data_IF_411685337560
#
_entry.id   IF_411685337560
#
_cell.length_a   1.000
_cell.length_b   1.000
_cell.length_c   1.000
_cell.angle_alpha   90.00
_cell.angle_beta   90.00
_cell.angle_gamma   90.00
#
_symmetry.space_group_name_H-M   'P 1'
#
loop_
_entity.id
_entity.type
_entity.pdbx_description
1 polymer ?
#
# COMPACT_ATOMS: atom_id res chain seq x y z
N UNK A 1 30.05 -0.59 -33.48
CA UNK A 1 29.31 0.63 -32.88
C UNK A 1 28.04 0.27 -31.80
N UNK A 2 27.66 -0.67 -31.43
CA UNK A 2 26.43 -1.23 -30.97
C UNK A 2 26.43 -0.87 -29.53
N UNK A 3 27.15 -0.95 -29.09
CA UNK A 3 27.77 -0.85 -27.26
C UNK A 3 27.76 0.29 -26.67
N UNK A 4 27.95 1.16 -26.86
CA UNK A 4 27.64 2.31 -26.11
C UNK A 4 26.40 3.12 -25.50
N UNK A 5 25.36 2.61 -25.90
CA UNK A 5 23.92 3.10 -25.37
C UNK A 5 23.23 2.33 -24.71
N UNK A 6 23.32 0.92 -24.67
CA UNK A 6 22.75 0.00 -23.76
C UNK A 6 22.40 0.37 -21.98
N UNK A 7 23.68 1.16 -21.85
CA UNK A 7 23.68 1.57 -20.45
C UNK A 7 22.73 2.18 -19.61
N UNK A 8 22.05 3.32 -20.00
CA UNK A 8 21.04 4.37 -19.97
C UNK A 8 19.38 3.04 -20.11
N UNK A 9 19.44 1.80 -20.77
CA UNK A 9 17.96 2.03 -20.91
C UNK A 9 17.99 1.03 -19.46
N UNK A 10 19.18 -0.05 -18.87
CA UNK A 10 19.26 -0.87 -17.92
C UNK A 10 18.96 0.43 -16.55
N UNK A 11 19.97 1.07 -16.64
CA UNK A 11 19.64 2.26 -15.60
C UNK A 11 18.15 2.77 -15.43
N UNK A 12 17.36 2.95 -16.15
CA UNK A 12 16.22 3.21 -16.49
C UNK A 12 15.11 2.70 -15.88
N UNK A 13 15.19 1.33 -16.45
CA UNK A 13 14.40 0.29 -15.75
C UNK A 13 14.88 -0.18 -14.38
N UNK A 14 16.17 0.04 -14.30
CA UNK A 14 15.90 -0.39 -12.63
C UNK A 14 15.27 0.71 -11.96
N UNK A 15 16.02 1.85 -12.09
CA UNK A 15 15.09 3.30 -11.33
C UNK A 15 13.85 3.24 -11.25
N UNK A 16 13.17 3.11 -12.29
CA UNK A 16 11.51 2.32 -12.42
C UNK A 16 11.10 1.77 -11.67
N UNK A 17 11.59 0.44 -11.58
CA UNK A 17 11.32 -0.61 -10.78
C UNK A 17 11.50 -0.33 -9.01
N UNK A 18 12.62 0.39 -9.19
CA UNK A 18 13.11 0.46 -7.45
C UNK A 18 11.97 1.21 -6.87
N UNK A 19 11.72 2.41 -7.80
CA UNK A 19 10.65 3.42 -7.21
C UNK A 19 9.19 2.36 -6.69
N UNK A 20 8.84 1.47 -8.05
CA UNK A 20 8.24 1.20 -7.72
C UNK A 20 7.88 0.00 -6.51
N UNK A 21 9.00 -0.98 -6.60
CA UNK A 21 8.80 -1.59 -5.16
C UNK A 21 8.75 -0.57 -3.81
N UNK A 22 9.74 0.81 -3.83
CA UNK A 22 9.44 1.84 -2.82
C UNK A 22 8.33 1.94 -2.23
N UNK A 23 7.25 2.26 -3.14
CA UNK A 23 5.89 2.50 -3.24
C UNK A 23 4.97 1.74 -2.63
N UNK A 24 5.46 0.16 -3.15
CA UNK A 24 4.49 -0.91 -2.27
C UNK A 24 5.01 -1.42 -0.75
N UNK A 25 6.51 -1.52 -1.00
CA UNK A 25 6.95 -1.41 0.42
C UNK A 25 6.21 -0.77 1.58
N UNK A 26 6.25 0.86 1.39
CA UNK A 26 5.96 1.51 2.52
C UNK A 26 4.13 1.82 2.59
N UNK A 27 3.56 0.59 1.55
CA UNK A 27 1.99 0.47 2.20
C UNK A 27 2.25 -0.99 2.93
N UNK A 28 3.08 -2.04 3.21
CA UNK A 28 2.92 -3.06 3.61
C UNK A 28 2.98 -2.79 5.56
N UNK A 29 1.97 -3.73 5.88
CA UNK A 29 1.67 -3.38 7.08
C UNK A 29 2.93 -3.63 8.50
N UNK A 30 4.31 -4.21 7.96
CA UNK A 30 5.25 -4.41 9.10
C UNK A 30 5.92 -3.16 8.88
N UNK A 31 6.18 -2.71 7.54
CA UNK A 31 6.67 -1.18 7.25
C UNK A 31 6.19 -0.22 8.30
N UNK A 32 4.76 -0.25 8.00
CA UNK A 32 4.22 0.80 8.72
C UNK A 32 4.13 0.49 10.07
N UNK A 33 4.31 -0.16 10.77
CA UNK A 33 4.35 -0.38 12.38
C UNK A 33 6.03 -0.90 12.98
N UNK A 34 7.07 -0.86 11.83
CA UNK A 34 8.29 -0.32 12.18
C UNK A 34 8.29 0.96 12.03
N UNK A 35 7.88 1.99 11.10
CA UNK A 35 7.96 3.43 11.25
C UNK A 35 7.04 3.86 12.55
N UNK A 36 6.00 3.55 12.74
CA UNK A 36 5.54 4.12 13.94
C UNK A 36 6.47 4.05 15.06
N UNK A 37 6.89 2.83 15.00
CA UNK A 37 7.57 2.09 16.62
C UNK A 37 8.95 2.65 17.06
N UNK A 38 9.12 3.24 15.85
CA UNK A 38 10.80 3.78 15.83
C UNK A 38 10.38 5.21 15.95
N UNK A 39 9.51 6.11 15.12
CA UNK A 39 9.15 7.52 15.40
C UNK A 39 8.42 7.48 17.12
N UNK A 40 8.01 6.38 17.79
CA UNK A 40 7.30 6.42 19.48
C UNK A 40 8.23 6.03 20.08
N UNK A 41 9.52 5.07 19.50
CA UNK A 41 10.54 5.29 20.86
C UNK A 41 11.48 6.64 20.90
N UNK A 42 10.97 7.78 20.59
CA UNK A 42 11.85 9.07 20.79
C UNK A 42 11.26 9.39 22.32
N UNK A 43 12.47 9.80 22.70
CA UNK A 43 12.43 10.66 24.37
C UNK A 43 11.18 11.63 24.39
N UNK A 44 10.00 11.75 25.12
CA UNK A 44 9.33 13.23 25.43
C UNK A 44 10.15 13.94 25.76
N UNK A 45 11.46 14.08 26.29
CA UNK A 45 11.88 14.97 26.87
C UNK A 45 12.89 15.68 25.11
N UNK A 46 12.36 15.26 24.31
CA UNK A 46 13.22 15.61 23.11
C UNK A 46 12.22 17.22 22.52
N UNK A 47 12.92 17.95 21.99
CA UNK A 47 12.30 19.41 21.59
C UNK A 47 11.19 18.92 20.86
N UNK A 48 10.04 19.74 20.75
CA UNK A 48 8.44 19.61 20.87
C UNK A 48 8.98 19.50 19.09
N UNK A 49 9.22 20.58 18.55
CA UNK A 49 9.32 20.42 16.94
C UNK A 49 9.90 19.27 16.39
N UNK A 50 10.46 18.51 16.91
CA UNK A 50 11.27 17.33 16.32
C UNK A 50 10.20 16.18 16.33
N UNK A 51 9.60 16.20 17.79
CA UNK A 51 8.66 15.04 17.95
C UNK A 51 7.16 15.55 16.91
N UNK A 52 7.25 17.12 16.42
CA UNK A 52 6.02 17.54 15.68
C UNK A 52 6.03 16.70 14.42
N UNK A 53 7.68 16.44 14.05
CA UNK A 53 7.94 16.55 12.58
C UNK A 53 7.54 14.76 12.36
N UNK A 54 7.91 14.02 13.57
CA UNK A 54 8.40 12.72 13.70
C UNK A 54 6.49 12.04 13.62
N UNK A 55 5.45 13.03 14.71
CA UNK A 55 4.11 12.80 14.29
C UNK A 55 3.50 13.05 13.26
N UNK A 56 4.31 13.40 12.11
CA UNK A 56 3.93 13.52 10.88
C UNK A 56 3.90 11.68 9.91
N UNK A 57 4.66 10.68 10.91
CA UNK A 57 4.78 9.39 10.25
C UNK A 57 3.11 8.69 9.72
N UNK A 58 1.73 9.92 9.76
CA UNK A 58 1.13 8.92 9.07
C UNK A 58 0.62 9.64 7.96
N UNK A 59 2.01 10.64 7.62
CA UNK A 59 1.90 11.18 6.09
C UNK A 59 2.39 10.22 4.99
N UNK A 60 2.32 8.76 5.67
CA UNK A 60 3.71 8.18 4.92
C UNK A 60 2.67 7.56 3.47
N UNK A 61 1.44 8.10 3.32
CA UNK A 61 1.07 8.07 1.87
C UNK A 61 1.35 8.84 1.22
N UNK A 62 2.13 10.17 1.32
CA UNK A 62 2.96 11.07 0.15
C UNK A 62 4.06 10.07 -0.23
N UNK A 63 5.15 9.45 0.54
CA UNK A 63 6.28 8.65 0.10
C UNK A 63 5.88 7.69 -1.20
N UNK A 64 4.64 6.98 -0.45
CA UNK A 64 3.76 6.39 -1.72
C UNK A 64 3.57 7.00 -3.09
N UNK A 65 2.93 8.15 -3.27
CA UNK A 65 2.41 8.92 -4.17
C UNK A 65 3.75 9.11 -4.85
N UNK A 66 4.71 9.49 -4.33
CA UNK A 66 6.02 10.24 -4.61
C UNK A 66 6.53 9.02 -5.54
N UNK A 67 6.87 8.09 -4.89
CA UNK A 67 7.42 6.85 -5.69
C UNK A 67 6.42 6.30 -7.04
N UNK A 68 5.14 6.40 -6.54
CA UNK A 68 4.73 5.72 -7.36
C UNK A 68 4.89 6.94 -8.46
N UNK A 69 4.30 8.07 -8.76
CA UNK A 69 4.73 9.38 -9.76
C UNK A 69 6.28 9.18 -10.36
N UNK A 70 7.35 8.89 -9.75
CA UNK A 70 8.34 8.77 -10.16
C UNK A 70 8.61 7.52 -10.64
N UNK A 71 8.19 6.23 -10.26
CA UNK A 71 8.23 5.15 -11.61
C UNK A 71 7.68 5.50 -12.68
N UNK A 72 6.64 5.93 -12.55
CA UNK A 72 5.52 6.18 -14.35
C UNK A 72 6.72 7.33 -14.89
N UNK A 73 7.44 8.09 -14.59
CA UNK A 73 7.90 9.14 -15.28
C UNK A 73 9.31 8.41 -15.85
N UNK A 74 10.16 7.77 -14.92
CA UNK A 74 10.79 6.65 -15.37
C UNK A 74 10.34 5.95 -16.56
N UNK A 75 8.98 5.26 -16.35
CA UNK A 75 8.79 4.42 -17.84
C UNK A 75 8.22 5.20 -18.56
N UNK A 76 8.14 6.25 -18.52
CA UNK A 76 7.49 7.20 -19.76
C UNK A 76 8.92 7.54 -20.41
N UNK A 77 10.12 7.99 -20.05
CA UNK A 77 11.77 8.21 -20.19
C UNK A 77 12.33 6.86 -20.72
N UNK A 78 11.90 5.66 -20.35
CA UNK A 78 12.33 4.74 -20.99
C UNK A 78 11.28 3.85 -22.46
N UNK A 79 10.12 4.60 -22.47
CA UNK A 79 9.36 4.28 -23.84
C UNK A 79 9.52 5.25 -25.24
N UNK A 80 10.11 6.13 -24.37
CA UNK A 80 10.40 7.30 -25.64
C UNK A 80 12.05 7.23 -26.00
N UNK A 81 12.64 6.61 -25.12
CA UNK A 81 13.76 6.30 -26.17
C UNK A 81 14.06 4.66 -26.19
N UNK A 82 13.30 3.98 -25.83
CA UNK A 82 12.88 2.56 -26.92
C UNK A 82 12.28 3.18 -28.49
N UNK A 83 11.47 4.01 -28.28
CA UNK A 83 10.50 4.32 -29.60
C UNK A 83 11.89 5.02 -30.32
N UNK A 84 12.00 6.24 -30.14
CA UNK A 84 13.60 6.79 -30.51
C UNK A 84 14.73 5.79 -31.08
N UNK A 85 14.98 4.54 -30.55
CA UNK A 85 15.74 3.64 -31.35
C UNK A 85 15.24 2.44 -32.53
N UNK A 86 14.11 2.10 -32.18
CA UNK A 86 13.17 1.89 -32.83
C UNK A 86 12.85 2.20 -34.50
N UNK A 87 12.68 3.71 -33.86
CA UNK A 87 12.93 4.71 -35.47
C UNK A 87 14.10 4.79 -36.37
N UNK A 88 15.48 5.23 -35.63
CA UNK A 88 16.35 5.91 -35.63
C UNK A 88 17.34 4.57 -36.02
N UNK A 89 17.33 3.36 -35.79
CA UNK A 89 18.14 2.29 -35.37
C UNK A 89 17.36 1.10 -36.36
N UNK A 90 16.13 0.83 -35.90
CA UNK A 90 15.51 -0.10 -36.59
C UNK A 90 15.91 -1.71 -35.73
N UNK A 91 16.05 -1.65 -34.71
CA UNK A 91 17.17 -2.10 -33.68
C UNK A 91 16.23 -3.04 -32.67
N UNK A 92 14.96 -2.52 -32.53
CA UNK A 92 14.25 -3.25 -31.26
C UNK A 92 13.11 -3.64 -31.43
N UNK A 93 12.51 -4.66 -31.28
CA UNK A 93 11.61 -5.31 -31.44
C UNK A 93 9.80 -4.34 -31.29
N UNK A 94 9.17 -4.50 -31.85
CA UNK A 94 7.91 -3.83 -31.59
C UNK A 94 7.13 -3.96 -30.60
N UNK A 95 6.99 -4.93 -30.18
CA UNK A 95 6.30 -6.33 -29.13
C UNK A 95 7.03 -5.46 -27.79
N UNK A 96 8.11 -5.34 -28.13
CA UNK A 96 8.91 -4.99 -26.32
C UNK A 96 8.09 -2.98 -26.25
N UNK A 97 7.85 -2.39 -27.32
CA UNK A 97 8.05 -1.12 -27.06
C UNK A 97 6.10 -1.17 -26.77
N UNK A 98 5.45 -2.11 -27.64
CA UNK A 98 3.94 -2.78 -27.07
C UNK A 98 3.51 -2.71 -25.73
N UNK A 99 4.66 -3.92 -25.08
CA UNK A 99 4.43 -3.75 -23.23
C UNK A 99 4.63 -2.69 -22.81
N UNK A 100 5.86 -1.75 -23.30
CA UNK A 100 6.29 -0.73 -22.52
C UNK A 100 5.25 -0.12 -22.56
N UNK A 101 4.43 0.58 -23.75
CA UNK A 101 3.83 1.40 -23.46
C UNK A 101 2.16 0.69 -22.75
N UNK A 102 2.07 -0.33 -22.98
CA UNK A 102 0.94 -1.07 -22.08
C UNK A 102 1.42 -0.64 -20.22
N UNK A 103 1.93 -1.08 -19.88
CA UNK A 103 3.01 -0.77 -19.01
C UNK A 103 2.61 0.50 -18.71
N UNK A 104 3.23 1.79 -19.14
CA UNK A 104 3.06 2.97 -18.46
C UNK A 104 1.64 3.52 -18.61
N UNK A 105 1.15 3.60 -19.74
CA UNK A 105 -0.62 3.39 -19.97
C UNK A 105 -1.53 3.05 -18.93
N UNK A 106 -1.34 1.94 -17.81
CA UNK A 106 -1.14 1.17 -16.90
C UNK A 106 -1.13 2.13 -15.65
N UNK A 107 0.15 2.42 -15.42
CA UNK A 107 0.33 3.37 -14.18
C UNK A 107 -0.48 4.97 -14.71
N UNK A 108 -0.26 5.38 -15.40
CA UNK A 108 -0.84 6.75 -16.14
C UNK A 108 -2.32 6.75 -15.75
N UNK A 109 -3.29 5.63 -16.09
CA UNK A 109 -4.83 5.58 -15.90
C UNK A 109 -4.71 5.39 -14.26
N UNK A 110 -3.93 4.79 -13.75
CA UNK A 110 -3.79 4.47 -11.88
C UNK A 110 -4.20 5.44 -11.18
N UNK A 111 -3.09 6.90 -11.59
CA UNK A 111 -2.26 8.08 -11.27
C UNK A 111 -3.22 9.05 -11.76
N UNK A 112 -3.87 8.96 -12.70
CA UNK A 112 -4.68 10.04 -13.09
C UNK A 112 -5.86 9.77 -12.10
N UNK A 113 -6.41 8.39 -12.05
CA UNK A 113 -7.95 7.93 -10.95
C UNK A 113 -7.54 8.09 -9.31
N UNK A 114 -6.00 8.38 -9.13
CA UNK A 114 -5.62 8.86 -7.96
C UNK A 114 -4.84 10.00 -7.14
N UNK A 115 -5.51 11.20 -8.51
CA UNK A 115 -5.53 12.70 -7.83
C UNK A 115 -6.25 13.05 -7.37
N UNK A 116 -5.97 13.58 -6.09
CA UNK A 116 -6.85 13.95 -4.98
C UNK A 116 -8.46 14.35 -4.81
N UNK A 117 -8.89 14.96 -5.97
CA UNK A 117 -10.05 15.34 -6.85
C UNK A 117 -10.62 14.62 -7.03
N UNK A 118 -10.26 13.96 -7.72
CA UNK A 118 -10.94 12.34 -8.78
C UNK A 118 -10.82 11.55 -7.98
N UNK A 119 -10.22 11.29 -7.32
CA UNK A 119 -10.10 10.10 -6.05
C UNK A 119 -11.45 10.55 -4.92
N UNK A 120 -11.60 11.65 -4.46
CA UNK A 120 -12.37 11.84 -3.51
C UNK A 120 -13.87 11.81 -4.43
N UNK A 121 -14.29 12.07 -6.03
CA UNK A 121 -15.64 12.20 -6.13
C UNK A 121 -15.94 10.92 -6.42
N UNK A 122 -15.15 10.36 -7.15
CA UNK A 122 -14.67 9.07 -7.44
C UNK A 122 -14.46 7.99 -7.31
N UNK A 123 -14.38 7.63 -5.91
CA UNK A 123 -13.86 6.94 -4.71
C UNK A 123 -13.89 5.32 -5.41
N UNK A 124 -14.84 4.58 -5.57
CA UNK A 124 -15.15 3.47 -6.03
C UNK A 124 -14.47 3.08 -7.72
N UNK A 125 -14.29 3.85 -8.15
CA UNK A 125 -13.86 4.05 -9.77
C UNK A 125 -12.33 3.80 -9.52
N UNK A 126 -11.59 4.62 -8.51
CA UNK A 126 -10.49 4.72 -8.45
C UNK A 126 -9.93 2.94 -7.75
N UNK A 127 -10.84 2.71 -6.48
CA UNK A 127 -10.52 1.38 -5.96
C UNK A 127 -10.07 0.57 -6.95
N UNK A 128 -11.32 0.21 -7.98
CA UNK A 128 -11.50 -0.73 -8.83
C UNK A 128 -10.01 -0.62 -9.73
N UNK A 129 -10.11 0.62 -10.73
CA UNK A 129 -8.71 0.65 -11.37
C UNK A 129 -7.46 0.46 -10.84
N UNK A 130 -7.49 1.04 -9.27
CA UNK A 130 -6.13 0.47 -8.53
C UNK A 130 -5.94 -0.91 -8.25
N UNK A 131 -7.27 -1.31 -8.19
CA UNK A 131 -7.11 -3.60 -7.78
C UNK A 131 -6.73 -3.61 -9.25
N UNK A 132 -7.09 -3.42 -10.36
CA UNK A 132 -7.14 -4.10 -11.81
C UNK A 132 -5.90 -3.78 -12.17
N UNK A 133 -5.57 -2.15 -12.10
CA UNK A 133 -4.25 -1.93 -12.69
C UNK A 133 -3.42 -2.58 -11.84
N UNK A 134 -2.94 -2.87 -10.62
CA UNK A 134 -1.84 -3.75 -9.89
C UNK A 134 -1.65 -5.23 -10.62
N UNK A 135 -3.00 -5.63 -11.04
CA UNK A 135 -2.77 -7.09 -11.64
C UNK A 135 -2.31 -7.09 -12.90
N UNK A 136 -3.28 -6.01 -13.59
CA UNK A 136 -2.67 -5.63 -15.14
C UNK A 136 -0.92 -5.21 -15.44
N UNK A 137 -0.62 -4.69 -14.64
CA UNK A 137 0.66 -4.23 -14.47
C UNK A 137 1.45 -5.73 -13.86
N UNK A 138 1.38 -6.60 -13.29
CA UNK A 138 2.10 -7.69 -12.40
C UNK A 138 2.12 -8.52 -14.15
N UNK A 139 1.07 -8.75 -14.73
CA UNK A 139 0.85 -9.65 -16.06
C UNK A 139 1.47 -8.88 -16.87
N UNK A 140 1.77 -7.96 -17.33
CA UNK A 140 2.21 -7.31 -18.35
C UNK A 140 4.07 -6.77 -18.29
N UNK A 141 4.49 -6.60 -16.96
CA UNK A 141 5.97 -6.35 -16.86
C UNK A 141 6.73 -7.28 -16.67
N UNK A 142 6.07 -8.32 -16.69
CA UNK A 142 6.94 -9.94 -16.71
C UNK A 142 7.11 -10.56 -18.11
N UNK A 143 6.68 -10.30 -19.02
CA UNK A 143 6.99 -10.57 -20.66
C UNK A 143 7.61 -8.89 -21.24
N UNK A 144 7.46 -7.97 -21.09
CA UNK A 144 7.83 -6.54 -20.81
C UNK A 144 9.63 -7.02 -20.13
N UNK A 145 10.30 -7.60 -19.63
CA UNK A 145 11.46 -7.56 -18.64
C UNK A 145 11.98 -8.30 -19.38
N UNK A 146 11.35 -9.89 -19.76
CA UNK A 146 12.03 -11.03 -20.65
C UNK A 146 12.36 -10.59 -22.67
N UNK A 147 11.29 -9.66 -22.90
CA UNK A 147 12.04 -8.93 -24.21
C UNK A 147 13.25 -8.24 -24.09
N UNK A 148 12.91 -7.18 -22.90
CA UNK A 148 14.04 -6.85 -22.74
C UNK A 148 15.16 -6.90 -22.78
N UNK A 149 15.45 -8.07 -21.77
CA UNK A 149 16.61 -9.12 -21.44
C UNK A 149 17.27 -9.37 -23.31
N UNK A 150 16.00 -9.89 -24.04
CA UNK A 150 16.29 -10.45 -25.07
C UNK A 150 16.36 -9.42 -25.90
N UNK A 151 16.15 -8.11 -26.17
CA UNK A 151 16.83 -7.34 -26.62
C UNK A 151 18.56 -6.67 -26.26
N UNK A 152 18.64 -6.99 -24.87
CA UNK A 152 20.07 -6.84 -24.31
C UNK A 152 21.21 -7.66 -24.68
N UNK A 153 20.46 -8.94 -24.83
CA UNK A 153 21.36 -9.55 -25.34
C UNK A 153 21.99 -10.07 -26.79
N UNK A 154 23.26 -10.70 -27.23
CA UNK A 154 24.12 -10.80 -28.18
C UNK A 154 23.54 -12.03 -29.50
N UNK A 155 23.27 -11.66 -30.52
CA UNK A 155 22.40 -12.61 -31.43
C UNK A 155 23.55 -14.06 -31.42
N UNK A 156 22.82 -15.20 -31.09
CA UNK A 156 24.12 -16.23 -30.81
C UNK A 156 24.48 -16.92 -30.10
N UNK A 157 24.38 -16.22 -28.67
CA UNK A 157 25.20 -16.79 -27.83
C UNK A 157 23.41 -17.50 -26.68
N UNK A 158 23.64 -18.96 -26.68
CA UNK A 158 22.51 -19.57 -26.00
C UNK A 158 22.42 -19.42 -25.01
N UNK A 159 23.96 -19.22 -24.35
CA UNK A 159 24.54 -19.18 -22.58
C UNK A 159 23.68 -18.11 -22.27
N UNK A 160 23.41 -17.42 -22.66
CA UNK A 160 23.25 -15.62 -22.16
C UNK A 160 21.88 -15.57 -21.53
N UNK A 161 21.11 -15.94 -22.45
CA UNK A 161 19.13 -15.82 -22.18
C UNK A 161 18.74 -15.78 -20.90
N UNK A 162 19.05 -16.69 -20.11
CA UNK A 162 18.56 -16.80 -18.91
C UNK A 162 19.55 -16.38 -17.78
N UNK A 163 20.82 -16.09 -18.02
CA UNK A 163 22.13 -15.85 -16.74
C UNK A 163 21.63 -14.16 -17.18
N UNK A 164 21.17 -13.36 -18.23
CA UNK A 164 21.49 -12.20 -17.52
C UNK A 164 20.12 -11.97 -17.22
N UNK A 165 19.35 -12.13 -17.18
CA UNK A 165 17.68 -11.44 -16.40
C UNK A 165 18.32 -11.50 -14.92
N UNK A 166 18.68 -12.89 -14.64
CA UNK A 166 19.40 -12.68 -13.10
C UNK A 166 20.24 -11.46 -12.58
N UNK A 167 20.57 -10.71 -13.50
CA UNK A 167 21.82 -9.88 -13.59
C UNK A 167 20.99 -8.32 -14.08
N UNK A 168 20.34 -8.34 -14.00
CA UNK A 168 19.28 -7.01 -13.96
C UNK A 168 18.59 -6.74 -12.59
N UNK A 169 18.94 -6.14 -11.92
CA UNK A 169 18.22 -5.62 -10.84
C UNK A 169 16.96 -5.05 -10.91
N UNK A 170 16.42 -4.36 -11.77
CA UNK A 170 14.67 -4.27 -12.49
C UNK A 170 13.81 -5.65 -12.18
N UNK A 171 14.66 -7.36 -13.03
CA UNK A 171 14.31 -8.45 -11.99
C UNK A 171 13.64 -8.44 -11.04
N UNK A 172 14.48 -8.69 -9.92
CA UNK A 172 14.96 -8.37 -8.37
C UNK A 172 13.56 -7.34 -7.67
N UNK A 173 13.55 -6.31 -8.20
CA UNK A 173 12.85 -5.42 -7.91
C UNK A 173 11.43 -5.82 -8.26
N UNK A 174 11.28 -6.15 -9.33
CA UNK A 174 9.38 -6.36 -10.25
C UNK A 174 9.13 -8.26 -8.86
N UNK A 175 10.28 -8.97 -8.65
CA UNK A 175 9.91 -10.21 -7.67
C UNK A 175 9.72 -10.41 -6.56
N UNK A 176 10.49 -9.16 -6.20
CA UNK A 176 10.47 -8.53 -4.41
C UNK A 176 8.91 -7.77 -4.18
N UNK A 177 8.39 -7.24 -5.13
CA UNK A 177 6.66 -6.39 -5.54
C UNK A 177 6.51 -7.23 -5.28
N UNK A 178 6.51 -8.50 -6.17
CA UNK A 178 5.23 -9.19 -6.48
C UNK A 178 5.14 -10.28 -4.83
N UNK A 179 6.29 -10.44 -4.57
CA UNK A 179 6.11 -11.30 -3.19
C UNK A 179 5.42 -10.35 -2.12
N UNK A 180 5.71 -8.87 -2.13
CA UNK A 180 4.85 -7.91 -1.05
C UNK A 180 3.44 -7.93 -1.64
N UNK A 181 3.34 -8.10 -2.35
CA UNK A 181 1.69 -7.92 -3.24
C UNK A 181 0.89 -8.92 -2.91
N UNK A 182 1.73 -10.52 -2.78
CA UNK A 182 1.01 -11.41 -2.65
C UNK A 182 0.98 -11.72 -0.67
N UNK A 183 2.03 -10.95 -0.12
CA UNK A 183 2.40 -11.11 0.68
C UNK A 183 1.13 -11.72 2.30
N UNK A 184 0.30 -10.09 2.01
CA UNK A 184 -1.02 -10.09 3.11
C UNK A 184 -1.79 -10.86 2.64
N UNK A 185 -2.33 -11.76 1.61
CA UNK A 185 -2.91 -12.53 0.93
C UNK A 185 -2.95 -13.84 1.92
N UNK A 186 -1.07 -14.29 2.15
CA UNK A 186 -1.05 -15.59 3.09
C UNK A 186 -1.70 -15.58 4.24
N UNK A 187 -1.60 -14.44 5.26
CA UNK A 187 -2.35 -14.34 6.09
C UNK A 187 -4.10 -14.23 6.28
N UNK A 188 -4.72 -14.07 5.48
CA UNK A 188 -6.33 -14.06 4.65
C UNK A 188 -7.03 -15.29 5.76
N UNK A 189 -7.82 -14.63 6.80
CA UNK A 189 -8.60 -15.22 7.39
C UNK A 189 -9.71 -14.42 7.64
N UNK A 190 -10.63 -15.48 8.54
CA UNK A 190 -12.26 -14.92 9.18
C UNK A 190 -11.90 -14.47 10.63
N UNK A 191 -12.09 -12.94 10.62
CA UNK A 191 -12.27 -12.88 11.99
C UNK A 191 -13.54 -13.15 12.51
N UNK A 192 -13.53 -14.10 12.87
CA UNK A 192 -15.04 -14.40 14.26
C UNK A 192 -15.54 -13.11 14.73
N UNK A 193 -16.79 -12.61 14.83
CA UNK A 193 -16.91 -11.51 15.70
C UNK A 193 -18.47 -11.14 16.15
N UNK A 194 -18.97 -11.07 17.00
CA UNK A 194 -20.13 -11.07 17.62
C UNK A 194 -20.62 -9.53 17.51
N UNK A 195 -21.61 -9.00 16.68
CA UNK A 195 -22.10 -8.00 16.32
C UNK A 195 -23.21 -7.75 17.76
N UNK A 196 -23.18 -6.68 18.24
CA UNK A 196 -23.79 -5.80 19.14
C UNK A 196 -24.26 -4.41 18.65
N UNK A 197 -25.82 -4.26 18.55
CA UNK A 197 -26.26 -3.29 18.14
C UNK A 197 -26.63 -2.00 19.13
N UNK A 198 -25.76 -0.66 19.39
CA UNK A 198 -26.42 0.26 20.30
C UNK A 198 -27.52 1.57 20.07
N UNK A 199 -27.20 1.84 18.64
CA UNK A 199 -28.27 2.24 17.89
C UNK A 199 -28.03 2.43 16.27
N UNK A 200 -29.44 2.93 15.87
CA UNK A 200 -29.48 2.84 13.87
C UNK A 200 -28.56 3.48 13.41
N UNK A 201 -27.38 3.72 13.75
CA UNK A 201 -26.22 4.53 12.98
C UNK A 201 -24.94 4.10 13.20
N UNK A 202 -24.71 2.95 14.45
CA UNK A 202 -23.63 2.84 14.57
C UNK A 202 -23.63 1.03 15.28
N UNK A 203 -23.19 0.43 14.99
CA UNK A 203 -22.51 -0.98 15.23
C UNK A 203 -21.06 -1.42 15.74
N UNK A 204 -21.12 -2.04 16.89
CA UNK A 204 -19.96 -2.84 17.56
C UNK A 204 -20.13 -3.96 17.01
N UNK A 205 -18.94 -4.24 16.79
CA UNK A 205 -18.46 -5.95 16.30
C UNK A 205 -16.90 -6.36 16.98
N UNK A 206 -17.42 -7.11 18.07
CA UNK A 206 -16.49 -7.47 19.11
C UNK A 206 -15.76 -8.95 18.67
N UNK A 207 -14.41 -8.88 19.14
CA UNK A 207 -13.43 -9.97 18.48
C UNK A 207 -12.69 -10.72 19.88
N UNK A 208 -12.57 -11.96 19.62
CA UNK A 208 -11.44 -12.60 20.95
C UNK A 208 -10.27 -12.79 20.70
N UNK A 209 -9.71 -12.42 19.33
CA UNK A 209 -8.38 -12.32 19.61
C UNK A 209 -7.38 -10.95 20.02
N UNK A 210 -6.55 -11.11 20.91
CA UNK A 210 -5.67 -10.54 21.55
C UNK A 210 -5.15 -9.14 20.74
N UNK A 211 -5.40 -7.82 21.41
CA UNK A 211 -4.44 -7.06 20.19
C UNK A 211 -3.96 -6.21 21.13
N UNK A 212 -3.26 -5.22 20.74
CA UNK A 212 -2.34 -4.41 21.53
C UNK A 212 -3.45 -3.06 21.07
N UNK A 213 -3.02 -2.26 21.68
CA UNK A 213 -3.34 -0.66 21.80
C UNK A 213 -3.05 -0.25 20.48
N UNK A 214 -4.42 0.44 20.04
CA UNK A 214 -3.93 1.49 18.97
C UNK A 214 -3.40 0.70 17.29
N UNK A 215 -4.21 -0.18 17.31
CA UNK A 215 -4.57 -1.00 16.37
C UNK A 215 -5.63 -0.30 15.62
N UNK A 216 -5.26 -1.26 13.89
CA UNK A 216 -6.41 -0.93 12.79
C UNK A 216 -6.56 -2.35 11.95
N UNK A 217 -7.63 -2.64 12.80
CA UNK A 217 -8.07 -3.87 11.47
C UNK A 217 -8.55 -3.38 10.09
N UNK A 218 -8.34 -3.92 9.15
CA UNK A 218 -8.73 -4.23 7.14
C UNK A 218 -9.62 -5.41 7.69
N UNK A 219 -10.83 -5.09 7.56
CA UNK A 219 -12.10 -6.18 7.04
C UNK A 219 -13.01 -5.81 5.97
N UNK A 220 -13.34 -7.18 5.62
CA UNK A 220 -14.03 -7.05 4.41
C UNK A 220 -15.34 -8.39 4.76
N UNK A 221 -16.46 -8.03 3.85
CA UNK A 221 -17.17 -8.88 3.71
C UNK A 221 -16.80 -10.63 3.24
N UNK A 222 -15.90 -9.77 1.91
CA UNK A 222 -15.64 -11.14 0.86
C UNK A 222 -14.08 -10.16 0.80
N UNK A 223 -13.38 -11.56 -0.03
CA UNK A 223 -12.05 -11.57 0.16
C UNK A 223 -11.64 -10.37 -1.36
N UNK A 224 -12.72 -10.39 -2.13
CA UNK A 224 -12.81 -10.12 -3.75
C UNK A 224 -13.21 -8.88 -3.61
N UNK A 225 -14.10 -8.77 -2.31
CA UNK A 225 -14.73 -7.22 -1.86
C UNK A 225 -13.72 -5.93 -1.46
N UNK A 226 -14.73 -4.97 -1.37
CA UNK A 226 -13.78 -3.51 -0.41
C UNK A 226 -13.30 -3.76 0.60
N UNK A 227 -12.25 -3.40 0.96
CA UNK A 227 -11.51 -3.68 2.65
C UNK A 227 -11.77 -2.42 3.18
N UNK A 228 -11.83 -2.34 4.25
CA UNK A 228 -12.30 -0.85 4.92
C UNK A 228 -11.32 -1.27 6.60
N UNK A 229 -10.80 -0.09 6.61
CA UNK A 229 -10.09 0.02 7.57
C UNK A 229 -10.65 0.65 9.16
N UNK A 230 -10.94 0.19 9.63
CA UNK A 230 -11.39 0.80 11.61
C UNK A 230 -10.52 0.05 12.52
N UNK A 231 -10.41 1.58 13.37
CA UNK A 231 -9.65 1.33 14.68
C UNK A 231 -10.24 0.72 15.74
N UNK A 232 -9.64 -0.31 15.91
CA UNK A 232 -10.03 -1.35 17.55
C UNK A 232 -9.58 -0.98 18.77
N UNK A 233 -10.45 -1.35 19.65
CA UNK A 233 -10.34 -0.61 21.07
C UNK A 233 -10.21 -2.01 21.51
N UNK A 234 -9.32 -2.33 22.30
CA UNK A 234 -8.78 -3.08 22.91
C UNK A 234 -9.70 -3.75 24.43
N UNK A 235 -9.93 -4.53 24.82
CA UNK A 235 -10.91 -4.82 26.41
C UNK A 235 -9.97 -4.90 27.14
N UNK A 236 -10.62 -4.12 28.27
CA UNK A 236 -9.94 -4.14 29.49
C UNK A 236 -9.02 -5.14 30.20
N UNK A 237 -9.16 -6.48 29.87
CA UNK A 237 -8.82 -7.86 29.78
C UNK A 237 -8.35 -7.88 28.84
N UNK A 238 -7.70 -7.56 27.84
CA UNK A 238 -6.52 -7.61 26.31
C UNK A 238 -7.19 -8.95 25.90
N UNK A 239 -8.17 -9.53 26.49
CA UNK A 239 -8.66 -11.20 25.40
C UNK A 239 -9.76 -10.98 24.39
N UNK A 240 -9.35 -9.45 23.73
CA UNK A 240 -10.87 -8.93 22.65
C UNK A 240 -10.34 -7.66 22.44
N UNK A 241 -10.97 -7.30 21.85
CA UNK A 241 -11.82 -5.72 21.45
C UNK A 241 -12.83 -5.76 20.47
N UNK A 242 -13.08 -4.43 20.03
CA UNK A 242 -14.48 -3.98 19.17
C UNK A 242 -14.10 -3.07 18.43
N UNK A 243 -14.40 -3.72 17.21
CA UNK A 243 -14.67 -2.60 16.26
C UNK A 243 -15.81 -1.71 15.86
N UNK A 244 -15.89 -0.33 16.13
CA UNK A 244 -17.05 0.61 15.75
C UNK A 244 -16.97 0.66 14.47
N UNK A 245 -18.21 0.83 13.95
CA UNK A 245 -18.96 0.93 12.49
C UNK A 245 -19.82 1.73 12.66
N UNK A 246 -19.74 2.48 12.00
CA UNK A 246 -20.94 4.25 11.94
C UNK A 246 -21.08 4.04 10.32
N UNK A 247 -22.03 4.38 10.32
CA UNK A 247 -23.10 4.69 8.91
C UNK A 247 -22.37 5.95 7.98
N UNK A 248 -21.81 5.44 7.28
CA UNK A 248 -20.89 6.59 6.40
C UNK A 248 -20.90 6.10 4.92
N UNK A 249 -21.51 5.07 4.31
CA UNK A 249 -21.52 4.11 3.06
C UNK A 249 -21.90 3.00 2.74
N UNK A 250 -21.94 2.49 1.56
CA UNK A 250 -23.10 1.18 1.09
C UNK A 250 -22.39 0.21 2.16
N UNK A 251 -21.06 0.03 2.26
CA UNK A 251 -20.29 -1.16 2.98
C UNK A 251 -20.75 -1.05 4.40
N UNK A 252 -20.74 0.16 4.96
CA UNK A 252 -20.78 0.25 6.60
C UNK A 252 -22.35 -0.05 6.64
N UNK A 253 -23.57 0.78 5.85
CA UNK A 253 -25.08 0.63 6.17
C UNK A 253 -25.34 -1.03 6.05
N UNK A 254 -25.14 -1.63 5.17
CA UNK A 254 -25.08 -3.09 5.20
C UNK A 254 -24.73 -3.86 6.39
N UNK A 255 -23.32 -3.11 6.42
CA UNK A 255 -22.76 -4.26 8.04
C UNK A 255 -23.81 -4.03 9.04
N UNK A 256 -24.39 -2.71 9.29
CA UNK A 256 -25.37 -2.05 10.66
C UNK A 256 -26.49 -3.01 10.46
N UNK A 257 -27.37 -2.87 8.92
CA UNK A 257 -28.42 -3.18 8.97
C UNK A 257 -28.28 -5.38 8.55
N UNK A 258 -27.35 -5.89 8.40
CA UNK A 258 -27.46 -7.10 8.02
C UNK A 258 -25.83 -7.27 8.39
N UNK A 259 -25.76 -7.91 10.01
CA UNK A 259 -24.19 -7.90 10.29
C UNK A 259 -23.92 -9.30 10.25
N UNK A 260 -22.66 -10.40 9.91
CA UNK A 260 -22.14 -10.98 9.64
C UNK A 260 -21.76 -11.52 10.98
N UNK A 261 -21.69 -12.88 11.40
CA UNK A 261 -20.85 -13.73 12.13
C UNK A 261 -19.43 -13.80 11.93
N UNK A 262 -18.91 -13.06 10.72
CA UNK A 262 -17.59 -13.12 10.46
C UNK A 262 -16.89 -11.84 9.37
N UNK A 263 -15.94 -11.51 9.74
CA UNK A 263 -15.79 -10.54 7.97
C UNK A 263 -14.44 -10.98 7.99
N UNK A 264 -13.71 -11.12 6.62
CA UNK A 264 -11.93 -11.46 6.16
C UNK A 264 -11.16 -10.02 6.74
N UNK A 265 -10.46 -10.72 7.30
CA UNK A 265 -9.65 -9.81 7.39
C UNK A 265 -7.76 -10.81 6.88
N UNK A 266 -6.91 -9.82 6.45
CA UNK A 266 -5.73 -10.12 6.30
C UNK A 266 -4.84 -9.61 6.53
N UNK A 267 -3.25 -9.75 6.26
CA UNK A 267 -2.49 -8.83 7.12
C UNK A 267 -2.10 -9.08 8.38
N UNK A 268 -1.47 -8.02 8.94
CA UNK A 268 -1.27 -7.78 10.49
C UNK A 268 -2.08 -6.26 10.80
N UNK A 269 -2.41 -6.55 12.16
CA UNK A 269 -3.00 -4.88 12.24
C UNK A 269 -1.92 -3.94 12.22
N UNK A 270 -2.34 -3.01 11.75
CA UNK A 270 -1.57 -1.67 11.68
C UNK A 270 -1.43 -1.04 12.21
N UNK A 271 -0.75 0.14 12.52
CA UNK A 271 -0.27 1.18 13.61
C UNK A 271 -1.17 2.45 13.53
N UNK A 272 -2.15 2.71 13.92
CA UNK A 272 -3.49 3.72 14.02
C UNK A 272 -2.79 5.10 13.83
N UNK A 273 -3.23 6.34 13.02
CA UNK A 273 -3.07 7.66 13.13
C UNK A 273 -2.61 8.01 14.68
N UNK A 274 -3.32 7.67 15.36
CA UNK A 274 -3.63 8.54 16.53
C UNK A 274 -2.52 8.03 17.66
N UNK A 275 -1.93 7.33 17.34
CA UNK A 275 -1.01 6.48 17.98
C UNK A 275 0.42 7.67 18.25
N UNK A 276 0.31 8.31 17.71
CA UNK A 276 1.13 9.61 17.68
C UNK A 276 1.09 10.47 18.42
N UNK A 277 -0.21 10.01 19.07
CA UNK A 277 -0.56 11.03 20.74
C UNK A 277 0.21 10.82 21.75
N UNK A 278 0.92 9.42 21.92
CA UNK A 278 1.64 8.78 23.05
C UNK A 278 3.54 10.29 22.56
N UNK A 279 3.65 10.67 21.51
CA UNK A 279 4.47 11.80 21.66
C UNK A 279 4.82 12.44 22.47
N UNK A 280 3.06 12.97 22.76
CA UNK A 280 3.58 14.02 23.32
C UNK A 280 2.71 14.12 24.68
N UNK A 281 2.91 15.02 26.11
CA UNK A 281 2.63 15.16 27.36
C UNK A 281 1.77 15.78 27.74
N UNK A 282 1.62 17.33 26.56
CA UNK A 282 -0.15 17.62 27.04
C UNK A 282 -0.61 16.76 25.32
N UNK A 283 -2.17 16.82 25.83
CA UNK A 283 -3.18 16.53 25.01
C UNK A 283 -4.23 17.10 25.10
N UNK A 284 -4.59 17.68 23.69
CA UNK A 284 -6.23 17.70 23.20
C UNK A 284 -6.52 16.93 22.34
N UNK A 285 -7.41 16.17 22.46
CA UNK A 285 -8.71 14.56 21.53
C UNK A 285 -9.73 15.64 21.15
N UNK A 286 -9.77 16.59 20.47
CA UNK A 286 -11.56 16.78 19.33
C UNK A 286 -11.61 15.74 18.56
N UNK A 287 -12.96 15.17 19.03
CA UNK A 287 -13.81 14.08 18.11
C UNK A 287 -15.15 14.45 17.80
N UNK A 288 -15.54 14.02 16.74
CA UNK A 288 -16.96 14.13 16.20
C UNK A 288 -17.41 13.05 15.78
N UNK A 289 -18.62 12.64 16.44
CA UNK A 289 -19.19 11.57 15.48
C UNK A 289 -18.60 10.12 16.04
N UNK A 290 -18.47 9.32 14.55
CA UNK A 290 -17.45 8.07 14.94
C UNK A 290 -16.44 8.03 15.09
N UNK A 291 -15.58 9.29 15.01
CA UNK A 291 -14.19 9.56 15.22
C UNK A 291 -13.76 9.24 16.71
N UNK A 292 -14.38 8.80 17.12
CA UNK A 292 -14.84 8.34 18.74
C UNK A 292 -13.83 7.13 19.26
N UNK A 293 -13.76 6.13 17.94
CA UNK A 293 -13.10 4.87 18.26
C UNK A 293 -12.55 4.95 17.95
N UNK A 294 -11.39 5.23 17.44
CA UNK A 294 -9.68 5.64 17.34
C UNK A 294 -9.32 6.43 18.83
N UNK A 295 -10.22 7.43 18.86
CA UNK A 295 -10.07 7.95 20.07
C UNK A 295 -10.04 7.41 21.70
N UNK A 296 -11.29 6.45 21.68
CA UNK A 296 -11.12 5.23 22.88
C UNK A 296 -9.61 4.99 23.05
N UNK A 297 -9.52 3.96 21.63
CA UNK A 297 -8.54 2.74 21.63
C UNK A 297 -7.28 3.50 21.91
N UNK A 298 -7.13 4.91 21.57
CA UNK A 298 -5.99 5.84 22.03
C UNK A 298 -6.01 6.15 23.68
N UNK A 299 -7.32 6.44 24.48
CA UNK A 299 -7.54 6.88 25.51
C UNK A 299 -6.90 6.29 26.64
N UNK A 300 -7.28 4.76 26.43
CA UNK A 300 -7.15 3.56 27.07
C UNK A 300 -6.02 3.21 27.94
N UNK A 301 -4.82 3.35 26.43
CA UNK A 301 -3.36 3.07 26.19
C UNK A 301 -2.62 4.22 27.08
N UNK A 302 -3.31 5.29 27.18
CA UNK A 302 -3.09 6.59 27.74
C UNK A 302 -2.60 6.54 29.50
N UNK A 303 -4.31 6.05 29.74
CA UNK A 303 -3.90 6.01 30.97
C UNK A 303 -3.63 4.50 31.52
N UNK A 304 -3.10 3.33 30.71
CA UNK A 304 -2.49 2.29 31.13
C UNK A 304 -0.71 2.76 31.33
N UNK A 305 -0.50 3.95 30.84
CA UNK A 305 0.97 4.52 30.82
C UNK A 305 1.74 5.45 32.00
N UNK A 306 0.04 5.89 32.40
CA UNK A 306 0.63 6.96 33.06
C UNK A 306 -1.00 6.52 34.96
N UNK A 307 0.19 6.08 35.35
CA UNK A 307 -0.16 6.17 36.63
C UNK A 307 1.43 6.49 37.41
#
# INVERSE_FOLDING_TARGET
MKSQYLPPLVDMSTIATANMLAAILIRQDYIINILFRLCLLVPKRWPLRVRCILAKVYEYGGLHSGAAVCSLLWFIAFSIVLTWKLIMVGSIDALLLAYTFAVTLTLLVIICLAYPNLRSRKHDRFEHSHRLGNLAFIILIFPMLILFNNALGVPGDASSHGGLLFRLPAFWFVIVSVFHILLPWLSLRRLKVTPERHLDHAISLHFSESIKFCRVYRIAEAPYKDWHPFASIPDPDRKGGTLIVSKMGDWTTRTINNPKPYYWTRGIPTMGVLCVAELFTKLLIVTTGSGIGPCLGTMLNLKDGRC
#
